data_IF_808804703639
#
_entry.id   IF_808804703639
#
_cell.length_a   1.000
_cell.length_b   1.000
_cell.length_c   1.000
_cell.angle_alpha   90.00
_cell.angle_beta   90.00
_cell.angle_gamma   90.00
#
_symmetry.space_group_name_H-M   'P 1'
#
loop_
_entity.id
_entity.type
_entity.pdbx_description
1 polymer ?
#
# COMPACT_ATOMS: atom_id res chain seq x y z
N UNK A 1 -24.23 -42.57 -9.58
CA UNK A 1 -23.47 -41.37 -9.26
C UNK A 1 -22.63 -41.10 -9.03
N UNK A 2 -21.86 -39.73 -9.91
CA UNK A 2 -20.92 -39.15 -9.92
C UNK A 2 -21.22 -37.93 -9.59
N UNK A 3 -20.95 -37.56 -8.36
CA UNK A 3 -20.99 -36.15 -7.14
C UNK A 3 -20.62 -35.15 -8.35
N UNK A 4 -21.53 -34.75 -8.71
CA UNK A 4 -20.55 -33.37 -9.38
C UNK A 4 -19.82 -32.10 -7.66
N UNK A 5 -18.59 -31.66 -8.36
CA UNK A 5 -18.37 -30.92 -6.70
C UNK A 5 -19.01 -29.74 -6.48
N UNK A 6 -18.94 -29.46 -5.57
CA UNK A 6 -19.72 -28.37 -4.62
C UNK A 6 -19.59 -26.93 -5.47
N UNK A 7 -21.16 -25.83 -5.87
CA UNK A 7 -20.63 -24.43 -6.36
C UNK A 7 -20.08 -24.14 -5.64
N UNK A 8 -19.03 -23.13 -6.32
CA UNK A 8 -17.77 -22.04 -5.64
C UNK A 8 -18.82 -20.84 -5.18
N UNK A 9 -18.44 -20.48 -4.23
CA UNK A 9 -19.11 -19.28 -3.72
C UNK A 9 -19.07 -18.22 -4.84
N UNK A 10 -19.88 -17.10 -4.32
CA UNK A 10 -20.43 -16.02 -5.10
C UNK A 10 -19.08 -14.94 -5.46
N UNK A 11 -18.51 -14.98 -4.22
CA UNK A 11 -17.07 -14.16 -4.40
C UNK A 11 -16.28 -15.52 -4.13
N UNK A 12 -15.44 -14.58 -5.52
CA UNK A 12 -13.71 -15.54 -5.27
C UNK A 12 -12.83 -14.01 -5.04
N UNK A 13 -11.90 -14.59 -4.65
CA UNK A 13 -10.68 -13.71 -3.91
C UNK A 13 -9.87 -13.60 -5.12
N UNK A 14 -8.81 -13.15 -6.02
CA UNK A 14 -7.66 -13.01 -6.73
C UNK A 14 -6.60 -13.25 -5.24
N UNK A 15 -6.14 -14.83 -5.71
CA UNK A 15 -4.79 -15.07 -4.84
C UNK A 15 -3.44 -15.32 -5.49
N UNK A 16 -3.81 -15.53 -7.20
CA UNK A 16 -2.25 -15.27 -7.81
C UNK A 16 -2.52 -15.27 -9.19
N UNK A 17 -1.54 -14.85 -10.13
CA UNK A 17 -1.92 -15.15 -11.32
C UNK A 17 -0.70 -15.95 -12.27
N UNK A 18 -1.09 -16.91 -13.12
CA UNK A 18 0.24 -17.72 -13.73
C UNK A 18 0.18 -17.91 -15.11
N UNK A 19 1.19 -16.97 -15.54
CA UNK A 19 1.58 -16.74 -16.85
C UNK A 19 1.74 -18.02 -17.78
N UNK A 20 2.00 -17.21 -19.09
CA UNK A 20 2.10 -18.54 -20.27
C UNK A 20 3.45 -20.01 -19.99
N UNK A 21 4.32 -19.53 -18.97
CA UNK A 21 5.49 -19.82 -18.72
C UNK A 21 5.32 -20.88 -17.63
N UNK A 22 4.45 -20.63 -16.98
CA UNK A 22 4.12 -21.51 -15.18
C UNK A 22 4.47 -20.53 -14.28
N UNK A 23 4.90 -19.14 -14.09
CA UNK A 23 5.57 -18.46 -13.74
C UNK A 23 4.35 -18.21 -12.50
N UNK A 24 4.49 -18.23 -11.46
CA UNK A 24 2.77 -17.72 -10.19
C UNK A 24 3.45 -16.68 -9.86
N UNK A 25 2.27 -15.69 -9.56
CA UNK A 25 2.56 -14.51 -8.87
C UNK A 25 1.63 -14.71 -7.60
N UNK A 26 1.78 -14.88 -6.57
CA UNK A 26 0.74 -15.18 -5.72
C UNK A 26 0.64 -13.76 -4.19
N UNK A 27 -0.84 -13.62 -3.99
CA UNK A 27 -1.21 -12.51 -3.24
C UNK A 27 -1.74 -12.62 -2.04
N UNK A 28 -1.36 -12.56 -0.95
CA UNK A 28 -1.00 -12.48 -0.12
C UNK A 28 -1.79 -11.87 1.17
N UNK A 29 -2.82 -12.29 1.92
CA UNK A 29 -3.85 -10.81 2.34
C UNK A 29 -4.13 -11.50 3.75
N UNK A 30 -4.02 -10.24 4.36
CA UNK A 30 -3.91 -10.12 5.89
C UNK A 30 -5.49 -11.32 6.30
N UNK A 31 -5.38 -11.62 7.72
CA UNK A 31 -6.77 -12.69 7.69
C UNK A 31 -7.54 -11.91 8.50
N UNK A 32 -7.02 -10.84 9.15
CA UNK A 32 -7.70 -10.34 10.39
C UNK A 32 -7.63 -8.75 11.06
N UNK A 33 -8.01 -8.36 11.79
CA UNK A 33 -7.96 -6.57 12.23
C UNK A 33 -7.79 -5.90 11.07
N UNK A 34 -7.71 -4.63 11.06
CA UNK A 34 -8.12 -3.75 10.70
C UNK A 34 -7.42 -3.31 9.13
N UNK A 35 -6.68 -4.52 8.54
CA UNK A 35 -6.16 -4.80 7.15
C UNK A 35 -6.64 -5.69 6.80
N UNK A 36 -7.72 -6.28 7.67
CA UNK A 36 -8.31 -8.09 7.31
C UNK A 36 -9.19 -7.32 5.31
N UNK A 37 -8.40 -8.74 4.44
CA UNK A 37 -9.05 -8.93 3.33
C UNK A 37 -7.87 -8.34 2.15
N UNK A 38 -7.27 -7.21 2.86
CA UNK A 38 -6.40 -6.08 2.00
C UNK A 38 -4.75 -7.14 1.51
N UNK A 39 -4.21 -7.06 0.55
CA UNK A 39 -3.31 -7.93 0.09
C UNK A 39 -1.43 -7.16 0.84
N UNK A 40 -1.48 -7.59 1.53
CA UNK A 40 0.03 -7.24 2.46
C UNK A 40 0.76 -8.14 2.28
N UNK A 41 0.99 -9.13 1.04
CA UNK A 41 2.03 -9.56 0.93
C UNK A 41 2.13 -9.91 -0.83
N UNK A 42 2.88 -9.64 -1.59
CA UNK A 42 3.28 -10.81 -2.89
C UNK A 42 4.40 -11.89 -2.99
N UNK A 43 4.07 -12.66 -3.22
CA UNK A 43 5.29 -13.69 -3.86
C UNK A 43 5.61 -13.64 -5.26
N UNK A 44 6.84 -13.46 -6.11
CA UNK A 44 6.72 -13.35 -7.96
C UNK A 44 7.31 -14.34 -8.04
N UNK A 45 7.34 -14.43 -9.52
CA UNK A 45 7.60 -16.07 -9.98
C UNK A 45 8.85 -16.10 -10.06
N UNK A 46 9.72 -15.85 -9.62
CA UNK A 46 10.77 -16.48 -8.91
C UNK A 46 10.89 -16.61 -7.28
N UNK A 47 9.86 -16.84 -6.77
CA UNK A 47 9.51 -16.59 -5.05
C UNK A 47 9.93 -16.08 -4.17
N UNK A 48 10.70 -14.57 -4.77
CA UNK A 48 11.00 -13.22 -3.95
C UNK A 48 9.26 -12.81 -3.26
N UNK A 49 9.69 -13.00 -2.00
CA UNK A 49 8.69 -12.26 -1.22
C UNK A 49 8.63 -10.95 -0.69
N UNK A 50 7.54 -10.05 -1.02
CA UNK A 50 7.67 -8.94 -0.95
C UNK A 50 6.23 -8.28 0.29
N UNK A 51 6.95 -7.85 1.34
CA UNK A 51 6.00 -7.33 1.77
C UNK A 51 5.60 -5.94 1.76
N UNK A 52 4.24 -5.83 1.67
CA UNK A 52 3.32 -4.50 2.01
C UNK A 52 2.69 -3.96 3.30
N UNK A 53 3.52 -2.46 3.70
CA UNK A 53 3.37 -2.68 4.80
C UNK A 53 2.08 -1.63 4.30
N UNK A 54 1.22 -1.29 4.67
CA UNK A 54 -0.39 -0.80 5.21
C UNK A 54 -0.19 0.28 6.25
N UNK A 55 -0.60 1.31 6.11
CA UNK A 55 -1.50 2.14 7.11
C UNK A 55 -2.92 2.73 7.30
N UNK A 56 -3.87 3.04 8.27
CA UNK A 56 -4.63 3.33 8.37
C UNK A 56 -4.04 5.46 8.35
N UNK A 57 -5.74 5.56 7.86
CA UNK A 57 -5.81 7.20 8.36
C UNK A 57 -5.68 7.41 9.36
N UNK A 58 -6.39 7.12 10.66
CA UNK A 58 -6.02 7.34 11.66
C UNK A 58 -4.50 7.48 12.05
N UNK A 59 -3.83 5.91 11.74
CA UNK A 59 -2.51 6.00 12.33
C UNK A 59 -1.83 6.70 11.72
N UNK A 60 -1.98 7.85 10.22
CA UNK A 60 -1.23 8.82 9.30
C UNK A 60 -1.51 9.76 10.32
N UNK A 61 -2.70 10.38 10.62
CA UNK A 61 -3.18 10.97 11.71
C UNK A 61 -2.12 11.49 12.85
N UNK A 62 -2.41 10.29 13.70
CA UNK A 62 -1.37 10.01 14.89
C UNK A 62 0.35 10.00 14.44
N UNK A 63 0.50 9.75 13.31
CA UNK A 63 1.93 10.25 13.23
C UNK A 63 2.46 11.65 12.98
N UNK A 64 1.69 12.31 12.04
CA UNK A 64 1.97 13.63 12.01
C UNK A 64 1.60 14.28 13.19
N UNK A 65 0.66 14.32 13.84
CA UNK A 65 0.41 15.27 15.48
C UNK A 65 1.77 14.94 15.93
N UNK A 66 2.62 13.30 16.29
CA UNK A 66 3.81 13.58 17.27
C UNK A 66 4.94 14.31 16.37
N UNK A 67 4.77 14.57 15.19
CA UNK A 67 6.05 15.01 13.74
C UNK A 67 6.20 16.41 14.84
N UNK A 68 4.65 16.76 14.65
CA UNK A 68 4.92 18.47 15.05
C UNK A 68 4.91 18.49 16.27
N UNK A 69 4.37 17.95 16.81
CA UNK A 69 5.04 17.70 19.00
C UNK A 69 6.29 17.46 19.01
N UNK A 70 7.29 16.95 18.27
CA UNK A 70 8.32 16.76 18.24
C UNK A 70 9.15 17.78 17.40
N UNK A 71 8.52 18.32 16.37
CA UNK A 71 8.67 19.63 15.48
C UNK A 71 8.64 20.79 15.96
N UNK A 72 7.80 21.06 17.15
CA UNK A 72 7.48 22.36 17.26
C UNK A 72 6.75 23.48 16.91
N UNK A 73 5.98 22.53 15.72
CA UNK A 73 5.01 23.39 15.28
C UNK A 73 3.41 23.31 15.26
N UNK A 74 2.20 24.18 14.86
CA UNK A 74 1.28 24.13 14.74
C UNK A 74 0.54 22.97 14.68
N UNK A 75 -0.65 22.09 15.46
CA UNK A 75 -0.91 21.38 15.46
C UNK A 75 -1.34 20.59 14.15
N UNK A 76 -1.01 19.80 13.78
CA UNK A 76 -0.89 18.63 12.20
C UNK A 76 -2.12 19.06 11.63
N UNK A 77 -2.68 19.66 10.40
CA UNK A 77 -3.94 19.31 9.75
C UNK A 77 -4.56 17.92 9.02
N UNK A 78 -3.58 16.58 9.59
CA UNK A 78 -3.95 15.60 8.87
C UNK A 78 -5.19 15.05 9.83
N UNK A 79 -6.30 14.99 9.10
CA UNK A 79 -7.77 14.40 9.53
C UNK A 79 -7.62 12.29 10.24
N UNK A 80 -8.45 12.88 11.52
CA UNK A 80 -8.73 11.16 11.97
C UNK A 80 -9.69 9.98 10.69
N UNK A 81 -9.79 10.92 9.70
CA UNK A 81 -11.21 10.09 8.45
C UNK A 81 -11.19 10.48 7.18
N UNK A 82 -11.50 9.87 6.41
CA UNK A 82 -11.54 10.40 4.94
C UNK A 82 -12.73 10.40 4.93
N UNK A 83 -13.03 11.17 3.69
CA UNK A 83 -14.42 10.86 2.76
C UNK A 83 -14.45 9.29 2.18
N UNK A 84 -15.64 8.49 2.71
CA UNK A 84 -15.49 6.76 2.25
C UNK A 84 -15.95 7.02 1.39
N UNK A 85 -16.22 8.16 0.71
CA UNK A 85 -16.34 8.12 -1.17
C UNK A 85 -15.53 9.09 -1.73
N UNK A 86 -15.14 8.77 -2.69
CA UNK A 86 -15.06 9.61 -3.89
C UNK A 86 -15.31 9.99 -5.42
N UNK A 87 -15.51 10.37 -5.95
CA UNK A 87 -15.37 10.29 -7.35
C UNK A 87 -14.95 8.52 -8.47
N UNK A 88 -13.76 8.91 -7.75
CA UNK A 88 -13.28 7.47 -7.95
C UNK A 88 -14.37 5.79 -7.09
N UNK A 89 -14.85 6.04 -6.30
CA UNK A 89 -15.45 5.02 -5.15
C UNK A 89 -15.42 5.28 -4.07
N UNK A 90 -15.15 3.64 -3.90
CA UNK A 90 -15.44 3.97 -2.14
C UNK A 90 -13.92 4.03 -1.48
N UNK A 91 -13.47 4.67 -0.73
CA UNK A 91 -12.00 5.01 0.22
C UNK A 91 -12.06 4.26 1.42
N UNK A 92 -11.63 3.37 1.94
CA UNK A 92 -11.19 2.89 3.12
C UNK A 92 -10.64 3.43 3.63
N UNK A 93 -9.67 4.59 3.24
CA UNK A 93 -8.68 5.01 3.75
C UNK A 93 -7.35 4.44 4.15
N UNK A 94 -7.10 3.14 3.84
CA UNK A 94 -5.65 2.54 3.79
C UNK A 94 -5.03 2.79 2.61
N UNK A 95 -4.11 2.89 2.93
CA UNK A 95 -2.57 3.19 1.74
C UNK A 95 -1.32 2.55 2.26
N UNK A 96 -0.38 2.19 0.93
CA UNK A 96 0.46 1.87 1.02
C UNK A 96 1.88 2.14 1.68
N UNK A 97 2.41 2.53 2.66
CA UNK A 97 3.44 2.90 3.05
C UNK A 97 5.07 2.62 2.37
N UNK A 98 5.18 1.67 2.87
CA UNK A 98 6.29 1.02 2.33
C UNK A 98 6.24 -0.29 1.71
N UNK A 99 7.15 -0.50 0.83
CA UNK A 99 7.20 -2.47 0.50
C UNK A 99 8.83 -2.79 0.66
N UNK A 100 9.00 -3.91 1.03
CA UNK A 100 10.42 -4.59 1.68
C UNK A 100 10.15 -5.97 0.99
N UNK A 101 11.43 -5.95 0.45
CA UNK A 101 11.68 -7.66 0.56
C UNK A 101 11.93 -8.40 1.59
N UNK A 102 11.39 -9.28 2.10
CA UNK A 102 11.76 -9.83 2.98
C UNK A 102 12.19 -11.72 2.53
N UNK A 103 12.25 -11.77 1.44
CA UNK A 103 12.72 -13.18 0.98
C UNK A 103 13.24 -13.22 -0.60
N UNK A 104 14.39 -13.93 -0.80
CA UNK A 104 14.89 -14.12 -2.14
C UNK A 104 15.75 -15.00 -2.17
N UNK A 105 15.23 -16.09 -3.15
CA UNK A 105 16.17 -17.60 -3.02
C UNK A 105 17.31 -17.27 -3.81
N UNK A 106 17.47 -16.21 -4.72
CA UNK A 106 19.03 -16.07 -5.10
C UNK A 106 19.95 -15.20 -4.34
N UNK A 107 19.53 -14.66 -3.48
CA UNK A 107 20.25 -14.09 -2.64
C UNK A 107 19.71 -13.96 -1.06
N UNK A 108 19.97 -15.53 -0.22
CA UNK A 108 18.84 -15.31 0.72
C UNK A 108 19.56 -14.42 2.05
N UNK A 109 21.00 -14.34 2.11
CA UNK A 109 21.73 -13.62 3.17
C UNK A 109 21.80 -12.08 2.78
N UNK A 110 21.27 -12.49 1.39
CA UNK A 110 21.87 -10.22 1.60
C UNK A 110 20.53 -8.95 1.09
N UNK A 111 19.56 -9.34 2.19
CA UNK A 111 18.36 -8.71 2.09
C UNK A 111 18.54 -7.51 2.34
N UNK A 112 18.21 -6.35 1.88
CA UNK A 112 18.05 -5.04 1.86
C UNK A 112 17.15 -4.75 3.65
N UNK A 113 18.72 -3.73 4.24
CA UNK A 113 17.99 -3.24 5.49
C UNK A 113 17.07 -2.23 5.72
N UNK A 114 16.57 -1.48 4.47
CA UNK A 114 16.03 -0.60 4.18
C UNK A 114 14.80 -0.87 2.91
N UNK A 115 13.49 -0.30 3.46
CA UNK A 115 12.40 -0.65 2.22
C UNK A 115 12.90 -0.54 1.34
N UNK A 116 12.41 -1.06 -0.34
CA UNK A 116 12.56 -0.62 -1.38
C UNK A 116 12.39 0.90 -1.79
N UNK A 117 10.97 0.91 -1.35
CA UNK A 117 10.27 1.96 -1.69
C UNK A 117 9.75 2.49 -0.58
N UNK A 118 9.14 3.96 -0.29
CA UNK A 118 8.16 4.39 0.68
C UNK A 118 7.34 5.39 -0.08
N UNK A 119 5.92 5.55 0.74
CA UNK A 119 5.25 6.46 -0.06
C UNK A 119 5.01 7.46 1.01
N UNK A 120 4.37 9.01 0.59
CA UNK A 120 4.11 9.46 1.54
C UNK A 120 2.64 10.23 0.90
N UNK A 121 1.81 10.34 2.19
CA UNK A 121 0.20 10.92 1.16
C UNK A 121 -0.17 12.01 1.64
N UNK A 122 -1.05 12.98 1.08
CA UNK A 122 -1.35 13.90 1.41
C UNK A 122 -2.41 14.18 2.73
N UNK A 123 -2.86 14.84 3.69
CA UNK A 123 -4.13 15.07 4.36
C UNK A 123 -5.33 14.23 3.52
N UNK A 124 -5.33 14.47 2.18
CA UNK A 124 -6.07 14.14 1.67
C UNK A 124 -6.23 12.79 1.12
N UNK A 125 -5.40 11.63 1.84
CA UNK A 125 -5.31 10.43 0.80
C UNK A 125 -4.43 10.53 -0.38
N UNK A 126 -4.09 11.19 -0.93
CA UNK A 126 -3.69 11.91 -2.37
C UNK A 126 -1.71 11.00 -2.04
N UNK A 127 -1.64 10.88 -2.98
CA UNK A 127 -0.27 10.04 -3.03
C UNK A 127 0.95 11.24 -3.46
N UNK A 128 1.37 11.88 -2.66
CA UNK A 128 2.12 13.40 -2.16
C UNK A 128 3.77 12.88 -2.87
N UNK A 129 4.50 11.81 -2.20
CA UNK A 129 5.78 11.78 -2.66
C UNK A 129 6.05 10.02 -2.78
N UNK A 130 7.12 10.25 -3.13
CA UNK A 130 7.79 8.60 -3.47
C UNK A 130 9.72 8.47 -3.54
N UNK A 131 9.69 7.86 -2.34
CA UNK A 131 10.79 7.78 -1.84
C UNK A 131 11.65 6.35 -2.15
N UNK A 132 13.07 6.28 -2.89
CA UNK A 132 13.87 5.19 -3.25
C UNK A 132 14.35 4.48 -1.91
N UNK A 133 15.17 3.68 -1.80
CA UNK A 133 15.63 2.96 -0.51
C UNK A 133 16.93 3.50 0.13
N UNK A 134 17.21 4.64 -0.28
CA UNK A 134 18.40 5.73 0.42
C UNK A 134 17.23 6.61 0.64
N UNK A 135 16.23 6.75 0.60
CA UNK A 135 15.43 7.61 1.57
C UNK A 135 15.21 9.01 0.76
N UNK A 136 16.25 9.13 -0.58
CA UNK A 136 16.01 10.39 -2.01
C UNK A 136 14.44 9.95 -1.96
N UNK A 137 13.86 11.80 -2.28
CA UNK A 137 12.83 11.75 -2.97
C UNK A 137 13.24 11.61 -4.55
N UNK A 138 12.10 10.37 -5.07
CA UNK A 138 12.47 9.95 -6.65
C UNK A 138 11.00 10.85 -7.36
N UNK A 139 10.01 10.99 -6.76
CA UNK A 139 8.87 11.21 -7.28
C UNK A 139 7.99 12.48 -6.43
N UNK A 140 7.65 13.26 -6.66
CA UNK A 140 6.31 14.31 -6.05
C UNK A 140 5.09 14.37 -6.74
N UNK A 141 3.73 14.80 -6.20
CA UNK A 141 3.01 14.86 -7.18
C UNK A 141 1.96 16.17 -6.45
N UNK A 142 1.35 17.28 -6.96
CA UNK A 142 0.69 17.88 -6.75
C UNK A 142 -0.93 17.83 -7.49
N UNK A 143 -2.02 18.49 -6.51
CA UNK A 143 -3.43 18.05 -6.82
C UNK A 143 -4.03 19.21 -6.41
N UNK A 144 -4.95 19.73 -7.41
CA UNK A 144 -6.10 20.67 -7.68
C UNK A 144 -6.62 20.57 -6.23
N UNK A 145 -6.73 22.23 -5.45
CA UNK A 145 -7.05 21.88 -3.86
C UNK A 145 -8.58 21.70 -3.95
N UNK A 146 -9.50 22.43 -5.07
CA UNK A 146 -11.06 21.99 -5.17
C UNK A 146 -11.02 20.72 -5.61
N UNK A 147 -10.89 20.13 -6.61
CA UNK A 147 -10.92 18.69 -7.04
C UNK A 147 -9.89 17.89 -6.49
N UNK A 148 -10.40 17.15 -5.25
CA UNK A 148 -9.65 15.74 -4.81
C UNK A 148 -9.27 14.65 -5.91
N UNK A 149 -8.22 14.12 -6.00
CA UNK A 149 -7.86 13.14 -6.73
C UNK A 149 -7.16 13.96 -8.28
N UNK A 150 -7.57 14.79 -8.51
CA UNK A 150 -7.49 15.84 -9.88
C UNK A 150 -5.65 16.03 -9.50
N UNK A 151 -4.84 15.15 -10.05
CA UNK A 151 -3.16 15.80 -10.20
C UNK A 151 -3.27 16.63 -11.28
N UNK A 152 -2.53 17.57 -10.67
CA UNK A 152 -2.22 19.12 -11.70
C UNK A 152 -0.62 18.65 -11.93
N UNK A 153 0.60 18.20 -11.37
CA UNK A 153 1.43 18.26 -11.46
C UNK A 153 2.67 16.85 -11.16
N UNK A 154 3.58 16.76 -11.65
CA UNK A 154 4.35 15.84 -11.31
C UNK A 154 5.70 16.22 -11.40
N UNK A 155 6.72 15.84 -10.26
CA UNK A 155 8.16 16.04 -10.80
C UNK A 155 9.24 14.52 -10.13
N UNK A 156 10.28 14.68 -10.53
CA UNK A 156 11.41 13.12 -10.68
C UNK A 156 12.32 14.47 -9.44
#
# INVERSE_FOLDING_TARGET
DEVLPAPLPPYRVLTGLVDRFGRTQTFHREAAGEFSGEITGVTDGAGRHFRLVLSTQAQRAEEARQQAISGGTEPSAFPDTLPGYTEYGRDNGIRLSAVWLTHDPEYPDNLPAAPLVRYGWTPRGELAVVYDRSGKQVRSFTYDDKYRGRMVAHRH
#
